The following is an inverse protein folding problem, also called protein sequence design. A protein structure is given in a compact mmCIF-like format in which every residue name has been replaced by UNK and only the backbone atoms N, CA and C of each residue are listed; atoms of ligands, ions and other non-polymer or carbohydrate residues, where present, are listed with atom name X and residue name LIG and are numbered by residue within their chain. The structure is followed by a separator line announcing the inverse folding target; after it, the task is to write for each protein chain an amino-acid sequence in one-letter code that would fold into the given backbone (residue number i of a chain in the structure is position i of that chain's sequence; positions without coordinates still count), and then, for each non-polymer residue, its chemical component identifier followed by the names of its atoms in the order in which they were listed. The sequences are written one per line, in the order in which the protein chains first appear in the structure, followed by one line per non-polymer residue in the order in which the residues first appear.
data_IF_773359136847
#
_entry.id   IF_773359136847
#
_cell.length_a   1.000
_cell.length_b   1.000
_cell.length_c   1.000
_cell.angle_alpha   90.00
_cell.angle_beta   90.00
_cell.angle_gamma   90.00
#
_symmetry.space_group_name_H-M   'P 1'
#
loop_
_entity.id
_entity.type
_entity.pdbx_description
1 polymer ?
#
# COMPACT_ATOMS: atom_id res chain seq x y z
N UNK A 1 3.94 -12.47 6.26
CA UNK A 1 2.81 -12.37 7.94
C UNK A 1 2.44 -11.55 7.99
N UNK A 2 2.23 -10.30 7.30
CA UNK A 2 1.70 -8.89 7.63
C UNK A 2 -0.21 -9.09 6.89
N UNK A 3 0.11 -9.76 5.78
CA UNK A 3 -0.99 -9.47 5.03
C UNK A 3 -2.04 -11.09 5.72
N UNK A 4 -1.07 -11.91 6.30
CA UNK A 4 -1.52 -12.93 6.33
C UNK A 4 -2.52 -12.49 7.86
N UNK A 5 -2.14 -12.22 8.45
CA UNK A 5 -2.75 -11.37 10.32
C UNK A 5 -3.59 -10.40 9.47
N UNK A 6 -3.51 -9.57 9.12
CA UNK A 6 -4.86 -8.30 8.14
C UNK A 6 -5.47 -9.04 7.84
N UNK A 7 -5.63 -10.10 6.40
CA UNK A 7 -6.74 -10.39 6.04
C UNK A 7 -7.58 -11.50 7.26
N UNK A 8 -7.10 -12.08 8.53
CA UNK A 8 -7.43 -12.75 9.07
C UNK A 8 -8.60 -12.00 10.25
N UNK A 9 -7.66 -10.72 10.47
CA UNK A 9 -8.30 -10.10 11.43
C UNK A 9 -9.29 -8.89 11.23
N UNK A 10 -8.99 -8.84 9.91
CA UNK A 10 -10.15 -8.21 9.03
C UNK A 10 -11.52 -8.72 8.80
N UNK A 11 -11.33 -9.64 8.38
CA UNK A 11 -12.69 -10.44 7.90
C UNK A 11 -13.47 -10.94 9.63
N UNK A 12 -12.57 -11.40 10.17
CA UNK A 12 -13.13 -11.95 11.69
C UNK A 12 -13.93 -10.86 12.21
N UNK A 13 -13.35 -8.96 12.21
CA UNK A 13 -13.76 -7.86 12.73
C UNK A 13 -15.20 -7.84 11.47
N UNK A 14 -14.59 -8.16 10.22
CA UNK A 14 -16.23 -7.44 9.23
C UNK A 14 -17.33 -8.32 9.98
N UNK A 15 -16.99 -9.91 10.18
CA UNK A 15 -18.23 -10.60 10.24
C UNK A 15 -18.42 -10.41 11.63
N UNK A 16 -17.72 -10.27 12.60
CA UNK A 16 -18.65 -9.58 13.88
C UNK A 16 -19.22 -8.15 13.65
N UNK A 17 -18.59 -7.65 13.58
CA UNK A 17 -19.00 -6.12 13.90
C UNK A 17 -20.30 -5.59 12.93
N UNK A 18 -20.50 -6.60 11.33
CA UNK A 18 -20.90 -6.48 10.10
C UNK A 18 -21.36 -4.44 9.90
N UNK A 19 -19.92 -4.16 9.20
CA UNK A 19 -20.31 -2.89 9.11
C UNK A 19 -21.09 -2.10 8.00
N UNK A 20 -21.79 -1.21 7.90
CA UNK A 20 -22.52 -0.67 6.96
C UNK A 20 -21.59 0.22 5.55
N UNK A 21 -20.48 0.52 6.46
CA UNK A 21 -19.72 1.45 6.16
C UNK A 21 -18.02 1.16 6.75
N UNK A 22 -16.82 1.29 5.79
CA UNK A 22 -16.00 1.52 6.02
C UNK A 22 -14.73 2.70 5.77
N UNK A 23 -14.05 2.88 6.83
CA UNK A 23 -12.88 4.03 6.37
C UNK A 23 -11.78 3.61 6.54
N UNK A 24 -10.89 3.53 5.57
CA UNK A 24 -9.83 3.19 5.42
C UNK A 24 -8.52 4.52 4.95
N UNK A 25 -7.63 3.93 6.41
CA UNK A 25 -6.47 4.60 6.18
C UNK A 25 -5.32 4.48 5.29
N UNK A 26 -4.61 4.81 4.83
CA UNK A 26 -3.67 4.22 3.64
C UNK A 26 -2.45 4.86 3.64
N UNK A 27 -2.06 4.36 5.32
CA UNK A 27 -0.45 5.68 5.52
C UNK A 27 0.33 4.46 5.02
N UNK A 28 1.53 5.53 4.33
CA UNK A 28 2.52 5.08 3.05
C UNK A 28 3.88 5.02 4.20
N UNK A 29 4.18 4.99 5.30
CA UNK A 29 5.40 5.17 5.98
C UNK A 29 5.20 3.80 6.34
N UNK A 30 4.47 2.60 6.64
CA UNK A 30 4.25 1.50 6.42
C UNK A 30 5.18 0.53 5.69
N UNK A 31 5.48 1.41 4.80
CA UNK A 31 6.41 0.53 3.29
C UNK A 31 8.11 0.85 3.58
N UNK A 32 8.86 -0.02 3.13
CA UNK A 32 9.90 -0.54 3.14
C UNK A 32 10.84 0.72 2.76
N UNK A 33 11.95 1.02 3.59
CA UNK A 33 12.97 2.05 3.08
C UNK A 33 11.84 3.81 3.17
N UNK A 34 11.29 3.68 4.15
CA UNK A 34 10.30 4.65 4.63
C UNK A 34 11.64 5.52 5.29
N UNK A 35 11.13 7.11 5.56
CA UNK A 35 12.34 8.11 6.41
C UNK A 35 11.88 7.67 8.07
N UNK A 36 10.84 7.27 8.33
CA UNK A 36 10.68 7.25 9.44
C UNK A 36 10.20 6.18 9.90
N UNK A 37 9.26 5.12 9.34
CA UNK A 37 8.64 3.77 8.81
C UNK A 37 10.25 3.00 9.32
N UNK A 38 9.71 1.94 9.96
CA UNK A 38 10.79 0.70 10.43
C UNK A 38 10.07 -0.63 9.71
N UNK A 39 9.24 -0.61 9.20
CA UNK A 39 8.45 -1.58 8.71
C UNK A 39 9.39 -1.93 7.31
N UNK A 40 8.74 -3.36 6.49
CA UNK A 40 9.17 -3.67 5.63
C UNK A 40 8.05 -4.61 3.99
N UNK A 41 7.17 -3.32 4.17
CA UNK A 41 6.09 -4.12 3.39
C UNK A 41 6.60 -3.37 1.84
N UNK A 42 6.21 -3.92 1.21
CA UNK A 42 5.98 -3.66 -0.58
C UNK A 42 4.83 -2.83 -1.32
N UNK A 43 4.60 -1.88 -2.22
CA UNK A 43 3.55 -1.53 -2.72
C UNK A 43 2.94 -2.49 -3.14
N UNK A 44 2.87 -3.38 -3.43
CA UNK A 44 1.76 -4.57 -3.80
C UNK A 44 1.35 -5.00 -2.57
N UNK A 45 1.98 -5.36 -2.01
CA UNK A 45 2.03 -6.09 -0.23
C UNK A 45 0.90 -4.69 0.18
N UNK A 46 1.21 -3.90 0.60
CA UNK A 46 0.30 -2.37 0.87
C UNK A 46 -1.42 -2.42 -0.01
N UNK A 47 -1.18 -2.32 -1.23
CA UNK A 47 -2.19 -2.72 -2.14
C UNK A 47 -3.26 -3.50 -2.09
N UNK A 48 -2.70 -4.94 -1.66
CA UNK A 48 -3.70 -5.99 -1.26
C UNK A 48 -4.37 -5.45 -0.05
N UNK A 49 -3.97 -5.11 0.86
CA UNK A 49 -4.93 -4.23 2.03
C UNK A 49 -6.16 -4.35 1.38
N UNK A 50 -5.90 -2.81 0.70
CA UNK A 50 -6.55 -2.11 -0.07
C UNK A 50 -8.22 -2.90 -0.70
N UNK A 51 -7.31 -3.70 -1.65
CA UNK A 51 -7.86 -4.48 -2.47
C UNK A 51 -9.08 -5.40 -1.81
N UNK A 52 -8.25 -6.27 -0.50
CA UNK A 52 -9.15 -7.73 -0.03
C UNK A 52 -10.56 -6.36 0.92
N UNK A 53 -9.91 -5.07 1.12
CA UNK A 53 -11.20 -4.08 1.93
C UNK A 53 -11.88 -3.61 0.85
N UNK A 54 -12.20 -3.14 -0.32
CA UNK A 54 -12.81 -3.21 -1.22
C UNK A 54 -13.72 -4.34 -1.43
N UNK A 55 -13.31 -5.58 -1.44
CA UNK A 55 -14.18 -7.08 -2.17
C UNK A 55 -15.38 -6.74 -0.94
N UNK A 56 -15.76 -6.42 0.43
CA UNK A 56 -16.49 -6.31 1.47
C UNK A 56 -17.65 -5.81 0.39
N UNK A 57 -17.47 -5.01 -0.38
CA UNK A 57 -18.53 -4.17 -1.23
C UNK A 57 -19.39 -3.57 -0.40
N UNK A 58 -19.37 -2.72 0.96
CA UNK A 58 -20.14 -1.76 1.60
C UNK A 58 -19.39 -0.59 0.95
N UNK A 59 -19.96 0.99 1.60
CA UNK A 59 -19.38 1.86 1.16
C UNK A 59 -17.64 2.02 1.68
N UNK A 60 -16.95 2.84 0.81
CA UNK A 60 -15.62 2.63 1.55
C UNK A 60 -15.49 4.32 1.54
N UNK A 61 -14.60 4.58 2.08
CA UNK A 61 -13.50 5.28 2.39
C UNK A 61 -12.46 5.57 2.52
N UNK A 62 -11.22 6.26 1.29
CA UNK A 62 -10.02 5.85 1.92
C UNK A 62 -9.41 7.25 1.59
N UNK A 63 -8.28 7.23 2.54
CA UNK A 63 -7.59 8.78 2.91
C UNK A 63 -6.26 7.94 3.13
N UNK A 64 -5.44 9.17 2.98
CA UNK A 64 -3.54 9.26 3.00
C UNK A 64 -3.71 8.98 4.38
N UNK A 65 -2.41 9.53 4.51
CA UNK A 65 -1.44 10.12 5.98
C UNK A 65 -0.55 10.09 6.44
N UNK A 66 0.01 9.64 6.75
CA UNK A 66 1.84 9.22 6.98
C UNK A 66 2.30 8.70 5.82
N UNK A 67 3.87 8.46 5.57
CA UNK A 67 4.52 8.86 4.59
C UNK A 67 5.56 9.74 4.04
N UNK A 68 6.93 9.44 4.75
CA UNK A 68 8.06 10.61 4.17
C UNK A 68 9.40 10.32 3.58
N UNK A 69 9.12 8.76 2.41
CA UNK A 69 9.74 8.90 1.35
C UNK A 69 8.91 9.00 0.36
N UNK A 70 8.58 10.59 0.06
CA UNK A 70 7.45 10.93 -0.97
C UNK A 70 7.52 10.35 -2.06
N UNK A 71 9.02 9.89 -2.28
CA UNK A 71 8.73 9.34 -4.09
C UNK A 71 8.16 7.71 -4.05
N UNK A 72 8.00 6.96 -2.85
CA UNK A 72 7.44 5.95 -2.77
C UNK A 72 5.60 5.96 -2.33
N UNK A 73 5.31 7.15 -1.29
CA UNK A 73 3.98 7.78 -1.18
C UNK A 73 3.51 7.79 -2.45
N UNK A 74 4.46 8.32 -3.11
CA UNK A 74 3.17 8.83 -4.96
C UNK A 74 2.85 7.39 -5.62
N UNK A 75 3.75 6.47 -5.81
CA UNK A 75 3.41 5.55 -6.30
C UNK A 75 2.96 4.53 -5.69
N UNK A 76 2.83 4.50 -4.40
CA UNK A 76 1.30 3.25 -3.72
C UNK A 76 0.49 3.95 -3.88
N UNK A 77 0.24 5.23 -3.48
CA UNK A 77 -0.97 5.99 -3.35
C UNK A 77 -1.88 5.59 -5.05
N UNK A 78 -0.94 5.93 -5.92
CA UNK A 78 -1.33 5.57 -7.13
C UNK A 78 -1.37 4.46 -7.75
N UNK A 79 -0.75 3.05 -7.25
CA UNK A 79 -1.20 1.88 -7.20
C UNK A 79 -2.64 1.41 -6.54
N UNK A 80 -3.00 2.02 -5.58
CA UNK A 80 -3.95 1.67 -4.77
C UNK A 80 -4.88 2.37 -5.50
N UNK A 81 -4.50 3.99 -6.00
CA UNK A 81 -5.80 3.95 -6.82
C UNK A 81 -6.58 3.19 -7.78
N UNK A 82 -5.49 2.57 -8.51
CA UNK A 82 -5.57 1.85 -9.83
C UNK A 82 -6.50 0.50 -8.89
N UNK A 83 -5.90 -0.03 -7.96
CA UNK A 83 -7.25 -1.18 -7.36
C UNK A 83 -8.15 -0.92 -7.11
N UNK A 84 -8.06 0.34 -6.20
CA UNK A 84 -10.14 1.06 -6.18
C UNK A 84 -10.70 1.19 -7.43
N UNK A 85 -10.08 1.94 -8.71
CA UNK A 85 -10.67 1.77 -9.66
C UNK A 85 -10.83 0.32 -10.87
N UNK A 86 -10.28 -0.59 -10.11
CA UNK A 86 -10.35 -1.76 -10.75
C UNK A 86 -9.40 -1.74 -12.25
N UNK A 87 -8.21 -0.64 -12.43
CA UNK A 87 -7.19 -0.63 -13.46
C UNK A 87 -6.26 -1.44 -13.29
N UNK A 88 -5.52 -2.01 -14.46
CA UNK A 88 -4.54 -2.40 -14.49
C UNK A 88 -3.54 -1.71 -14.97
N UNK A 89 -2.26 -0.70 -14.59
CA UNK A 89 -1.13 -0.02 -14.98
C UNK A 89 0.05 -0.67 -14.72
N UNK A 90 0.84 -0.08 -16.17
CA UNK A 90 2.31 -0.66 -16.37
C UNK A 90 2.98 -0.16 -15.09
N UNK A 91 4.07 -1.05 -14.70
CA UNK A 91 5.23 -1.13 -14.13
C UNK A 91 5.76 -0.01 -14.45
N UNK A 92 6.30 0.71 -15.76
CA UNK A 92 6.56 1.84 -16.00
C UNK A 92 6.27 2.91 -15.86
N UNK A 93 6.59 3.95 -15.37
CA UNK A 93 6.38 5.21 -14.93
C UNK A 93 6.09 6.40 -16.33
N UNK A 94 5.15 6.82 -16.39
CA UNK A 94 4.86 8.00 -17.44
C UNK A 94 5.82 8.89 -17.39
N UNK A 95 6.52 9.56 -18.42
CA UNK A 95 6.97 10.87 -18.53
C UNK A 95 6.20 12.19 -18.29
N UNK A 96 6.77 12.72 -17.12
CA UNK A 96 5.91 13.55 -15.98
C UNK A 96 7.10 15.03 -15.51
N UNK A 97 7.30 15.93 -14.89
CA UNK A 97 7.63 16.93 -14.49
C UNK A 97 8.55 16.36 -13.39
N UNK A 98 8.18 15.65 -12.75
CA UNK A 98 8.56 14.81 -11.68
C UNK A 98 9.99 13.64 -12.24
N UNK A 99 9.80 13.42 -13.29
CA UNK A 99 10.93 12.18 -13.71
C UNK A 99 12.37 12.08 -13.08
N UNK A 100 12.69 13.09 -12.95
CA UNK A 100 13.87 13.23 -12.48
C UNK A 100 14.36 12.99 -10.85
N UNK A 101 12.66 12.71 -10.27
CA UNK A 101 12.85 12.12 -9.04
C UNK A 101 12.98 10.52 -9.02
N UNK A 102 12.51 10.11 -10.11
CA UNK A 102 12.13 8.31 -9.93
C UNK A 102 13.61 7.71 -10.78
N UNK A 103 14.75 8.54 -11.07
CA UNK A 103 15.85 8.19 -11.27
C UNK A 103 16.53 6.99 -11.10
N UNK A 104 16.36 7.17 -9.50
CA UNK A 104 17.67 6.09 -9.01
C UNK A 104 16.78 4.51 -8.66
N UNK A 105 15.40 4.49 -9.19
CA UNK A 105 14.61 3.54 -9.15
C UNK A 105 13.87 3.00 -10.74
N UNK A 106 14.54 3.58 -11.54
CA UNK A 106 14.77 3.30 -12.91
C UNK A 106 13.32 3.53 -13.70
N UNK A 107 12.49 4.58 -13.18
CA UNK A 107 11.08 4.61 -13.46
C UNK A 107 10.19 3.83 -13.17
N UNK A 108 10.38 3.18 -12.26
CA UNK A 108 9.28 1.86 -11.90
C UNK A 108 8.71 2.46 -10.57
N UNK A 109 7.03 1.76 -10.85
CA UNK A 109 6.14 1.52 -10.08
C UNK A 109 6.36 0.89 -8.61
N UNK A 110 6.73 -0.41 -8.65
CA UNK A 110 7.24 -0.93 -8.09
C UNK A 110 8.32 -1.08 -7.80
N UNK A 111 9.57 -0.15 -7.14
CA UNK A 111 11.15 -0.67 -7.16
C UNK A 111 11.20 -1.18 -6.18
N UNK A 112 11.98 -2.12 -5.82
CA UNK A 112 12.46 -3.24 -4.26
C UNK A 112 12.74 -2.18 -3.32
N UNK A 113 11.32 -2.10 -2.76
CA UNK A 113 11.65 -1.51 -1.15
C UNK A 113 12.21 -2.71 0.30
N UNK A 114 11.66 -4.14 -0.14
CA UNK A 114 11.82 -5.30 0.58
C UNK A 114 13.48 -5.35 0.79
N UNK A 115 13.54 -6.17 1.75
CA UNK A 115 14.79 -6.87 2.20
C UNK A 115 15.91 -6.36 2.18
N UNK A 116 15.90 -4.88 3.27
CA UNK A 116 17.42 -4.03 3.48
C UNK A 116 17.07 -4.26 4.98
N UNK A 117 16.33 -5.16 5.60
CA UNK A 117 15.99 -5.37 7.27
C UNK A 117 15.45 -6.62 7.56
N UNK A 118 15.88 -7.10 8.67
CA UNK A 118 15.36 -8.59 8.91
C UNK A 118 13.72 -8.18 9.77
N UNK A 119 13.08 -9.03 9.33
CA UNK A 119 12.17 -9.50 9.74
C UNK A 119 12.40 -10.25 11.40
N UNK A 120 12.02 -8.95 12.79
CA UNK A 120 12.20 -9.21 13.99
C UNK A 120 10.54 -10.05 14.62
N UNK A 121 9.63 -10.12 13.61
CA UNK A 121 8.21 -10.74 14.24
C UNK A 121 8.54 -12.03 13.99
N UNK A 122 8.73 -13.03 15.02
CA UNK A 122 8.48 -14.17 15.27
C UNK A 122 7.31 -14.81 14.64
N UNK A 123 7.03 -16.36 13.71
CA UNK A 123 5.76 -16.96 13.42
C UNK A 123 5.05 -17.14 14.50
#
# INVERSE_FOLDING_TARGET
MYLTIFKTVIEDTVTAFRPTSIVLQCDADSLGCDRLGAFNLSIAAHGECVNFVRKFSVPLLVFGGGGYTIKNVSRCWTYETAVLVGAAIPDELPATVYDPFFRDSQWKLHPPLTGRVENQNSP
#
